data_IF_316882468087
#
_entry.id   IF_316882468087
#
_cell.length_a   1.000
_cell.length_b   1.000
_cell.length_c   1.000
_cell.angle_alpha   90.00
_cell.angle_beta   90.00
_cell.angle_gamma   90.00
#
_symmetry.space_group_name_H-M   'P 1'
#
loop_
_entity.id
_entity.type
_entity.pdbx_description
1 polymer ?
#
# COMPACT_ATOMS: atom_id res chain seq x y z
N UNK A 1 -28.80 11.29 -16.29
CA UNK A 1 -27.80 10.75 -15.60
C UNK A 1 -26.55 10.31 -16.49
N UNK A 2 -25.44 10.79 -15.72
CA UNK A 2 -24.12 11.35 -16.33
C UNK A 2 -23.50 9.66 -15.69
N UNK A 3 -23.39 9.10 -17.24
CA UNK A 3 -22.56 8.06 -16.80
C UNK A 3 -20.74 8.55 -16.78
N UNK A 4 -20.68 8.09 -15.25
CA UNK A 4 -18.75 8.48 -14.90
C UNK A 4 -18.37 7.05 -16.04
N UNK A 5 -17.41 7.43 -16.75
CA UNK A 5 -16.60 6.41 -17.43
C UNK A 5 -15.27 5.97 -16.27
N UNK A 6 -15.34 4.60 -16.11
CA UNK A 6 -14.26 4.02 -15.01
C UNK A 6 -12.96 3.57 -16.12
N UNK A 7 -11.96 4.17 -16.26
CA UNK A 7 -10.90 3.47 -16.85
C UNK A 7 -9.83 2.51 -16.48
N UNK A 8 -10.31 1.33 -16.94
CA UNK A 8 -9.91 -0.04 -16.50
C UNK A 8 -8.70 -1.14 -16.39
N UNK A 9 -7.76 0.38 -16.81
CA UNK A 9 -6.37 -0.16 -16.66
C UNK A 9 -5.79 0.19 -15.43
N UNK A 10 -4.87 -0.74 -15.17
CA UNK A 10 -4.09 -0.10 -14.09
C UNK A 10 -3.28 0.89 -14.38
N UNK A 11 -3.19 2.36 -13.66
CA UNK A 11 -2.41 3.95 -14.31
C UNK A 11 -1.56 3.67 -13.63
N UNK A 12 -1.22 3.39 -12.50
CA UNK A 12 0.44 3.26 -11.60
C UNK A 12 1.06 2.25 -10.75
N UNK A 13 1.80 1.82 -11.43
CA UNK A 13 2.55 0.27 -10.10
C UNK A 13 3.61 0.59 -9.50
N UNK A 14 3.27 0.84 -8.16
CA UNK A 14 4.96 1.01 -7.27
C UNK A 14 5.42 -0.08 -6.59
N UNK A 15 6.13 -1.13 -6.85
CA UNK A 15 7.29 -2.02 -6.46
C UNK A 15 8.32 -1.13 -5.77
N UNK A 16 8.46 -2.41 -4.53
CA UNK A 16 9.42 -2.12 -3.59
C UNK A 16 10.08 -3.04 -2.89
N UNK A 17 11.04 -2.81 -2.36
CA UNK A 17 11.60 -4.03 -1.29
C UNK A 17 12.12 -3.31 -0.36
N UNK A 18 11.83 -3.63 1.12
CA UNK A 18 12.10 -3.36 2.59
C UNK A 18 12.95 -4.62 3.23
N UNK A 19 13.79 -4.15 3.73
CA UNK A 19 14.69 -5.22 4.62
C UNK A 19 14.39 -4.04 5.69
N UNK A 20 14.31 -5.40 6.63
CA UNK A 20 13.86 -4.91 8.14
C UNK A 20 15.03 -5.86 9.27
N UNK A 21 15.74 -4.93 9.73
CA UNK A 21 16.69 -5.77 10.39
C UNK A 21 16.21 -5.71 11.52
N UNK A 22 16.82 -6.76 12.68
CA UNK A 22 16.83 -7.44 13.74
C UNK A 22 15.24 -7.16 13.89
N UNK A 23 14.45 -7.80 13.60
CA UNK A 23 12.98 -8.13 13.13
C UNK A 23 12.63 -9.14 14.84
N UNK A 24 13.10 -9.81 15.45
CA UNK A 24 12.75 -10.04 16.59
C UNK A 24 12.43 -9.11 17.63
N UNK A 25 13.04 -7.75 17.48
CA UNK A 25 13.46 -6.41 18.40
C UNK A 25 12.23 -5.80 17.87
N UNK A 26 11.50 -5.67 16.52
CA UNK A 26 10.82 -5.06 15.97
C UNK A 26 9.78 -4.45 16.82
N UNK A 27 9.60 -2.54 16.68
CA UNK A 27 8.03 -2.43 17.71
C UNK A 27 6.99 -2.67 17.24
N UNK A 28 5.90 -2.82 17.88
CA UNK A 28 4.40 -3.66 17.46
C UNK A 28 4.13 -2.52 15.76
N UNK A 29 4.33 -1.73 15.47
CA UNK A 29 4.41 -1.43 14.58
C UNK A 29 5.91 -0.32 13.98
N UNK A 30 5.89 -0.91 12.37
CA UNK A 30 6.98 0.38 11.69
C UNK A 30 6.04 0.61 10.35
N UNK A 31 7.41 1.70 9.93
CA UNK A 31 6.68 2.12 8.81
C UNK A 31 8.26 1.83 7.73
N UNK A 32 7.45 1.46 5.96
CA UNK A 32 8.60 1.70 5.55
C UNK A 32 9.35 3.09 4.94
N UNK A 33 10.33 3.28 4.16
CA UNK A 33 11.19 4.75 3.66
C UNK A 33 9.93 5.14 3.04
N UNK A 34 9.74 6.55 3.00
CA UNK A 34 8.98 7.16 1.86
C UNK A 34 8.80 7.10 0.62
N UNK A 35 7.74 7.20 0.01
CA UNK A 35 7.25 7.00 -1.19
C UNK A 35 6.45 8.07 -1.80
N UNK A 36 6.44 7.91 -3.07
CA UNK A 36 5.19 8.79 -3.83
C UNK A 36 4.82 7.94 -4.83
N UNK A 37 3.18 7.61 -5.23
CA UNK A 37 3.12 6.66 -5.94
C UNK A 37 2.91 6.75 -7.59
N UNK A 38 2.92 8.41 -7.44
CA UNK A 38 2.34 9.07 -8.71
C UNK A 38 3.65 9.74 -9.12
N UNK A 39 3.24 10.05 -10.59
CA UNK A 39 4.39 11.60 -11.24
C UNK A 39 3.42 12.88 -10.82
N UNK A 40 4.21 13.72 -10.29
CA UNK A 40 4.02 15.06 -9.80
C UNK A 40 2.63 14.43 -8.69
N UNK A 41 2.65 13.55 -7.91
CA UNK A 41 2.53 14.11 -6.40
C UNK A 41 2.56 14.29 -5.51
N UNK A 42 1.98 15.78 -4.54
CA UNK A 42 2.55 16.18 -3.39
C UNK A 42 2.44 15.14 -2.21
N UNK A 43 1.75 14.26 -2.26
CA UNK A 43 1.16 13.49 -0.88
C UNK A 43 2.29 11.92 -0.68
N UNK A 44 3.17 12.36 0.47
CA UNK A 44 3.96 11.07 0.62
C UNK A 44 2.92 10.02 1.31
N UNK A 45 3.59 8.67 0.19
CA UNK A 45 2.79 7.47 0.98
C UNK A 45 4.36 6.65 2.00
N UNK A 46 3.69 5.95 2.71
CA UNK A 46 4.11 5.34 3.34
C UNK A 46 3.63 3.63 3.82
N UNK A 47 4.17 2.62 3.66
CA UNK A 47 3.51 1.20 4.58
C UNK A 47 3.82 0.92 5.58
N UNK A 48 2.30 1.15 6.63
CA UNK A 48 2.78 0.67 8.07
C UNK A 48 2.17 -0.68 8.03
N UNK A 49 3.57 -1.55 8.69
CA UNK A 49 2.98 -3.08 9.17
C UNK A 49 2.91 -2.70 10.48
N UNK A 50 1.55 -3.21 10.91
CA UNK A 50 1.19 -3.97 12.68
C UNK A 50 1.55 -5.42 12.78
N UNK A 51 2.67 -5.29 13.98
CA UNK A 51 3.01 -6.68 14.21
C UNK A 51 1.94 -6.71 15.71
N UNK A 52 2.09 -8.06 15.75
CA UNK A 52 0.98 -8.45 16.97
C UNK A 52 1.55 -10.08 16.86
N UNK A 53 1.68 -10.20 18.43
CA UNK A 53 1.83 -11.70 18.45
C UNK A 53 0.59 -12.32 18.84
N UNK A 54 0.35 -13.79 17.86
CA UNK A 54 -0.75 -14.48 18.13
C UNK A 54 -0.90 -14.79 19.74
N UNK A 55 -2.41 -14.68 19.47
CA UNK A 55 -3.20 -15.25 20.50
C UNK A 55 -3.23 -16.52 20.49
N UNK A 56 -3.07 -17.73 21.30
CA UNK A 56 -3.08 -19.07 21.53
C UNK A 56 -4.30 -19.60 20.51
N UNK A 57 -3.92 -20.88 20.23
CA UNK A 57 -2.87 -21.53 20.19
C UNK A 57 -1.67 -21.51 19.09
N UNK A 58 -1.64 -20.61 18.20
CA UNK A 58 -0.30 -20.89 17.82
C UNK A 58 0.80 -19.44 18.39
N UNK A 59 1.88 -19.62 18.68
CA UNK A 59 2.95 -18.69 18.76
C UNK A 59 3.64 -18.57 17.16
N UNK A 60 3.68 -17.54 16.79
CA UNK A 60 3.83 -16.83 15.66
C UNK A 60 3.36 -15.40 15.68
N UNK A 61 3.34 -14.40 14.61
CA UNK A 61 3.15 -13.20 14.39
C UNK A 61 2.73 -12.83 13.34
N UNK A 62 1.02 -11.88 13.26
CA UNK A 62 0.28 -11.48 12.74
C UNK A 62 0.73 -10.10 12.38
N UNK A 63 0.67 -10.19 10.79
CA UNK A 63 1.07 -8.50 10.42
C UNK A 63 0.03 -8.31 9.35
N UNK A 64 -0.40 -7.28 10.03
CA UNK A 64 -1.15 -6.44 9.14
C UNK A 64 -0.57 -5.07 8.04
N UNK A 65 -0.80 -4.82 7.22
CA UNK A 65 -0.28 -3.91 6.20
C UNK A 65 -1.63 -2.48 6.50
N UNK A 66 -1.08 -1.86 6.40
CA UNK A 66 -2.06 -0.27 6.07
C UNK A 66 -1.03 0.59 5.61
N UNK A 67 -1.91 1.77 4.89
CA UNK A 67 -1.15 2.45 3.70
C UNK A 67 -1.49 4.04 4.71
N UNK A 68 -0.53 4.82 4.79
CA UNK A 68 -0.50 6.20 5.80
C UNK A 68 0.05 7.15 4.35
N UNK A 69 -0.75 8.21 3.94
CA UNK A 69 -0.35 9.26 3.43
C UNK A 69 -0.57 10.76 4.45
N UNK A 70 0.38 11.36 3.87
CA UNK A 70 0.79 12.69 4.55
C UNK A 70 0.03 13.18 4.16
N UNK A 71 -0.81 13.84 3.38
CA UNK A 71 -1.99 14.95 2.85
C UNK A 71 -3.05 14.05 1.66
N UNK A 72 -4.16 14.52 1.48
CA UNK A 72 -5.03 13.96 1.01
C UNK A 72 -5.15 14.64 -0.46
N UNK A 73 -5.17 14.08 -1.45
CA UNK A 73 -4.58 14.08 -2.85
C UNK A 73 -5.97 13.23 -3.74
N UNK A 74 -6.59 12.19 -3.41
CA UNK A 74 -7.42 11.76 -4.03
C UNK A 74 -9.00 11.64 -3.19
N UNK A 75 -9.82 11.40 -3.75
CA UNK A 75 -11.10 11.49 -3.14
C UNK A 75 -11.49 9.86 -3.34
N UNK A 76 -10.99 9.28 -4.32
CA UNK A 76 -11.63 8.10 -4.47
C UNK A 76 -10.40 7.55 -5.05
N UNK A 77 -9.97 5.84 -4.58
CA UNK A 77 -9.38 5.16 -5.62
C UNK A 77 -9.31 3.65 -5.18
N UNK A 78 -8.70 2.87 -6.30
CA UNK A 78 -8.53 0.95 -5.77
C UNK A 78 -7.51 1.19 -5.62
N UNK A 79 -6.88 0.23 -4.65
CA UNK A 79 -5.30 -1.21 -4.51
C UNK A 79 -5.48 -2.33 -4.65
N UNK A 80 -4.62 -2.41 -5.36
CA UNK A 80 -4.42 -4.03 -5.48
C UNK A 80 -3.32 -4.06 -4.41
N UNK A 81 -3.35 -4.58 -3.43
CA UNK A 81 -1.72 -5.06 -2.55
C UNK A 81 -1.26 -6.58 -2.70
N UNK A 82 -0.34 -6.52 -2.93
CA UNK A 82 0.58 -7.99 -3.09
C UNK A 82 2.07 -7.46 -2.22
N UNK A 83 1.94 -8.43 -0.86
CA UNK A 83 2.89 -8.65 -0.26
C UNK A 83 3.51 -10.20 0.07
N UNK A 84 5.09 -9.77 0.16
CA UNK A 84 5.78 -11.40 0.22
C UNK A 84 6.88 -10.67 0.69
N UNK A 85 6.75 -12.33 2.13
CA UNK A 85 7.92 -11.92 3.04
C UNK A 85 8.86 -13.02 3.14
N UNK A 86 10.31 -12.63 2.69
CA UNK A 86 11.20 -13.45 2.48
C UNK A 86 12.48 -13.76 3.45
N UNK A 87 13.14 -14.24 3.91
CA UNK A 87 14.28 -14.74 4.35
C UNK A 87 14.85 -13.86 3.22
N UNK A 88 16.77 -13.41 4.10
CA UNK A 88 17.27 -12.71 3.04
C UNK A 88 18.09 -13.69 1.84
N UNK A 89 18.15 -15.17 2.31
CA UNK A 89 18.26 -15.70 1.52
C UNK A 89 17.06 -16.50 0.70
N UNK A 90 16.48 -14.96 0.01
CA UNK A 90 15.47 -15.48 -1.36
C UNK A 90 14.52 -16.64 -0.86
N UNK A 91 14.22 -17.03 0.26
CA UNK A 91 13.42 -18.28 0.97
C UNK A 91 11.64 -17.46 1.02
N UNK A 92 10.63 -17.60 0.26
CA UNK A 92 9.61 -17.42 1.05
C UNK A 92 9.18 -17.65 2.25
N UNK A 93 8.46 -16.89 3.08
CA UNK A 93 8.10 -17.44 4.30
C UNK A 93 6.40 -17.10 4.46
N UNK A 94 6.00 -15.78 3.77
CA UNK A 94 4.45 -15.58 3.53
C UNK A 94 4.39 -15.00 2.72
N UNK A 95 2.93 -14.75 1.97
CA UNK A 95 2.49 -14.01 1.00
C UNK A 95 1.10 -13.56 1.23
N UNK A 96 0.28 -12.64 0.74
CA UNK A 96 -0.85 -12.12 0.46
C UNK A 96 -0.85 -11.42 -0.08
N UNK A 97 -2.39 -11.29 -1.02
CA UNK A 97 -2.74 -10.66 -1.91
C UNK A 97 -4.42 -9.93 -1.54
N UNK A 98 -4.37 -8.46 -1.83
CA UNK A 98 -6.01 -7.85 -1.22
C UNK A 98 -5.86 -6.77 -1.84
N UNK A 99 -7.24 -7.09 -2.37
CA UNK A 99 -7.51 -5.79 -3.59
C UNK A 99 -8.89 -4.82 -2.33
N UNK A 100 -8.94 -3.23 -1.94
CA UNK A 100 -9.67 -2.85 -1.72
C UNK A 100 -9.53 -1.39 -2.54
N UNK A 101 -10.93 -0.84 -2.21
CA UNK A 101 -11.73 0.16 -2.72
C UNK A 101 -11.18 1.39 -1.59
N UNK A 102 -10.60 2.17 -1.79
CA UNK A 102 -10.52 3.27 -0.55
C UNK A 102 -11.37 4.04 -0.83
N UNK A 103 -12.09 4.62 0.28
CA UNK A 103 -12.77 6.08 0.07
C UNK A 103 -12.26 6.61 0.99
N UNK A 104 -11.61 8.05 0.15
CA UNK A 104 -10.65 8.84 1.14
C UNK A 104 -12.32 9.76 1.84
N UNK A 105 -12.23 9.96 3.46
CA UNK A 105 -12.96 10.97 4.20
C UNK A 105 -11.81 11.96 4.88
N UNK A 106 -12.21 13.06 5.05
CA UNK A 106 -10.79 13.92 5.89
C UNK A 106 -10.87 13.84 6.90
N UNK A 107 -11.27 12.32 7.62
CA UNK A 107 -10.51 12.36 8.91
C UNK A 107 -9.63 11.34 8.91
N UNK A 108 -9.49 10.27 8.12
CA UNK A 108 -8.20 9.12 8.07
C UNK A 108 -7.66 9.46 6.89
N UNK A 109 -6.31 9.31 7.21
CA UNK A 109 -5.00 9.12 6.43
C UNK A 109 -4.34 8.10 6.43
N UNK A 110 -4.91 6.81 7.37
CA UNK A 110 -4.39 5.26 7.48
C UNK A 110 -5.32 4.38 6.97
N UNK A 111 -5.20 3.68 6.25
CA UNK A 111 -5.93 2.90 5.39
C UNK A 111 -5.76 1.53 5.37
N UNK A 112 -6.55 0.41 6.21
CA UNK A 112 -6.23 -1.07 5.62
C UNK A 112 -5.58 -1.54 4.58
N UNK A 113 -5.10 -2.18 4.45
CA UNK A 113 -4.86 -2.85 2.99
C UNK A 113 -5.57 -3.97 2.56
N UNK A 114 -6.11 -4.35 4.11
CA UNK A 114 -6.78 -5.76 4.69
C UNK A 114 -5.43 -7.45 3.76
N UNK A 115 -4.06 -6.54 3.88
CA UNK A 115 -3.05 -7.85 3.79
C UNK A 115 -2.89 -8.10 5.25
N UNK A 116 -3.13 -9.55 5.06
CA UNK A 116 -3.06 -10.41 6.70
C UNK A 116 -2.16 -11.51 6.64
N UNK A 117 -0.98 -11.16 7.30
CA UNK A 117 0.27 -12.28 7.22
C UNK A 117 0.24 -12.87 8.52
N UNK A 118 0.30 -14.54 8.39
CA UNK A 118 0.84 -15.00 10.14
C UNK A 118 2.16 -15.56 9.58
N UNK A 119 3.18 -15.52 10.27
CA UNK A 119 4.79 -15.94 10.26
C UNK A 119 4.76 -17.07 11.56
N UNK A 120 4.57 -18.21 11.40
CA UNK A 120 4.55 -19.07 12.51
C UNK A 120 6.21 -18.75 13.03
N UNK A 121 6.49 -19.18 14.45
CA UNK A 121 7.16 -18.56 15.19
C UNK A 121 8.92 -19.75 14.39
N UNK A 122 8.31 -20.95 14.19
CA UNK A 122 9.16 -22.32 13.54
C UNK A 122 10.03 -21.71 12.51
N UNK A 123 9.33 -20.39 11.85
CA UNK A 123 9.75 -20.36 10.46
C UNK A 123 10.95 -19.02 10.46
N UNK A 124 10.86 -18.44 12.19
CA UNK A 124 12.35 -17.41 12.32
C UNK A 124 13.44 -17.76 12.51
N UNK A 125 13.13 -19.48 12.52
CA UNK A 125 14.89 -20.52 12.48
C UNK A 125 15.42 -19.80 10.95
N UNK A 126 14.51 -19.52 10.19
CA UNK A 126 15.20 -18.84 8.91
C UNK A 126 14.94 -17.56 8.43
N UNK A 127 14.94 -17.18 9.54
CA UNK A 127 15.84 -15.17 9.27
C UNK A 127 16.81 -15.51 9.54
N UNK A 128 17.96 -15.65 8.75
CA UNK A 128 19.50 -15.36 9.07
C UNK A 128 19.63 -13.65 9.42
N UNK A 129 20.80 -13.36 10.33
CA UNK A 129 21.03 -12.26 11.02
C UNK A 129 19.77 -11.72 11.50
N UNK A 130 18.19 -12.25 12.00
CA UNK A 130 17.37 -11.66 12.13
C UNK A 130 16.54 -10.85 11.02
N UNK A 131 16.60 -11.26 9.99
CA UNK A 131 16.27 -10.39 9.01
C UNK A 131 15.28 -10.44 8.06
N UNK A 132 14.38 -9.70 8.01
CA UNK A 132 13.49 -9.96 7.01
C UNK A 132 13.01 -8.79 5.72
N UNK A 133 12.86 -9.75 5.08
CA UNK A 133 13.22 -9.25 3.57
C UNK A 133 11.25 -8.76 2.72
N UNK A 134 10.78 -7.72 2.98
CA UNK A 134 9.90 -7.39 2.25
C UNK A 134 9.80 -7.41 1.11
N UNK A 135 9.20 -7.60 -0.10
CA UNK A 135 8.74 -7.73 -1.25
C UNK A 135 7.18 -6.81 -1.23
N UNK A 136 6.97 -6.03 -1.83
CA UNK A 136 5.18 -5.51 -2.19
C UNK A 136 5.52 -4.62 -3.55
N UNK A 137 4.12 -5.16 -3.78
CA UNK A 137 3.72 -4.25 -5.38
C UNK A 137 2.43 -3.73 -5.12
N UNK A 138 2.21 -2.42 -4.89
CA UNK A 138 1.16 -1.95 -5.18
C UNK A 138 0.89 -1.31 -6.55
N UNK A 139 -0.83 -1.34 -6.90
CA UNK A 139 -1.30 -1.24 -8.08
C UNK A 139 -2.94 -0.78 -7.77
N UNK A 140 -2.38 1.01 -8.37
CA UNK A 140 -3.85 2.08 -8.20
C UNK A 140 -4.22 2.27 -9.49
N UNK A 141 -5.61 2.17 -9.50
CA UNK A 141 -6.66 2.54 -10.15
C UNK A 141 -7.52 3.29 -9.95
N UNK A 142 -8.29 3.51 -10.84
CA UNK A 142 -9.87 4.52 -10.78
C UNK A 142 -9.74 5.73 -9.84
N UNK A 143 -7.97 6.28 -9.72
CA UNK A 143 -7.93 7.67 -8.83
C UNK A 143 -8.89 8.78 -9.12
N UNK A 144 -9.26 9.55 -8.27
CA UNK A 144 -10.29 10.71 -8.72
C UNK A 144 -9.74 11.67 -7.94
N UNK A 145 -8.83 12.63 -8.32
CA UNK A 145 -8.42 13.77 -7.99
C UNK A 145 -9.19 14.74 -7.15
N UNK A 146 -8.93 15.49 -6.26
CA UNK A 146 -9.96 17.02 -5.66
C UNK A 146 -9.56 17.88 -6.36
N UNK A 147 -10.78 18.13 -7.23
CA UNK A 147 -10.49 18.61 -8.03
C UNK A 147 -10.87 20.57 -7.48
N UNK A 148 -10.67 20.88 -6.71
CA UNK A 148 -11.12 22.76 -6.67
C UNK A 148 -10.05 23.18 -7.75
N UNK A 149 -10.44 23.71 -8.67
CA UNK A 149 -10.07 24.32 -9.89
C UNK A 149 -8.83 23.34 -10.87
N UNK A 150 -9.72 23.61 -12.02
CA UNK A 150 -8.88 23.21 -13.42
C UNK A 150 -9.91 23.50 -13.98
N UNK A 151 -10.41 24.97 -14.14
CA UNK A 151 -10.95 25.48 -15.57
C UNK A 151 -9.79 24.93 -16.91
N UNK A 152 -10.90 23.10 -17.79
CA UNK A 152 -10.25 23.25 -18.60
C UNK A 152 -10.54 24.18 -19.43
N UNK A 153 -10.12 25.46 -20.18
CA UNK A 153 -10.11 25.81 -21.08
C UNK A 153 -10.56 25.61 -22.23
N UNK A 154 -11.90 25.67 -22.60
CA UNK A 154 -12.46 25.60 -23.60
C UNK A 154 -11.86 25.79 -24.93
N UNK A 155 -11.50 24.35 -25.59
CA UNK A 155 -11.36 24.61 -26.72
C UNK A 155 -11.93 25.52 -27.40
N UNK A 156 -10.88 26.31 -28.70
CA UNK A 156 -11.53 27.41 -29.34
C UNK A 156 -12.67 27.18 -30.05
N UNK A 157 -13.39 27.52 -30.21
CA UNK A 157 -15.14 27.11 -31.03
C UNK A 157 -14.40 26.93 -32.29
N UNK A 158 -14.98 26.16 -33.13
CA UNK A 158 -14.28 26.04 -34.80
C UNK A 158 -14.73 27.50 -35.78
N UNK A 159 -14.10 27.84 -36.67
CA UNK A 159 -14.26 29.16 -37.08
C UNK A 159 -15.67 28.84 -37.92
N UNK A 160 -16.69 30.32 -37.41
CA UNK A 160 -18.02 29.84 -38.27
C UNK A 160 -17.80 30.05 -39.58
N UNK A 161 -18.30 29.50 -40.83
CA UNK A 161 -18.43 29.72 -41.89
C UNK A 161 -19.37 30.42 -42.39
#
# INVERSE_FOLDING_TARGET
MTAIFYTSNPKDVYEFEWIIENFSLVPKVIRSPQFTPLPNSHAKWFIELKMVDGFFPSDGLFITAFLEMSEREFTQYTINSVFHFYSIADRCIACDTSFHPVYSSYANMRYALNVKIYIPKSDWAYLPEDTLKVKGKLTIAGHKINSIINTLRALPAPPVE
#
